data_IF_168661599530
#
_entry.id   IF_168661599530
#
_cell.length_a   1.000
_cell.length_b   1.000
_cell.length_c   1.000
_cell.angle_alpha   90.00
_cell.angle_beta   90.00
_cell.angle_gamma   90.00
#
_symmetry.space_group_name_H-M   'P 1'
#
loop_
_entity.id
_entity.type
_entity.pdbx_description
1 polymer ?
#
# COMPACT_ATOMS: atom_id res chain seq x y z
N UNK A 1 2.97 34.90 16.97
CA UNK A 1 3.82 34.54 15.52
C UNK A 1 4.78 33.92 16.36
N UNK A 2 5.13 32.58 16.58
CA UNK A 2 6.11 31.87 17.36
C UNK A 2 6.01 30.19 16.64
N UNK A 3 4.86 29.89 15.37
CA UNK A 3 5.10 28.14 15.11
C UNK A 3 5.67 27.97 13.88
N UNK A 4 6.58 28.63 13.92
CA UNK A 4 7.53 28.35 12.49
C UNK A 4 8.75 27.26 12.96
N UNK A 5 8.81 27.29 14.59
CA UNK A 5 9.84 26.92 15.07
C UNK A 5 10.07 25.45 15.13
N UNK A 6 8.66 24.51 15.46
CA UNK A 6 8.57 22.74 15.98
C UNK A 6 8.90 22.00 15.08
N UNK A 7 9.90 21.86 14.98
CA UNK A 7 10.26 20.28 14.09
C UNK A 7 8.73 19.54 13.94
N UNK A 8 8.62 19.13 12.69
CA UNK A 8 7.46 18.32 12.23
C UNK A 8 7.31 16.74 13.69
N UNK A 9 8.81 16.35 14.05
CA UNK A 9 8.91 15.39 15.08
C UNK A 9 8.43 15.74 16.37
N UNK A 10 7.88 16.60 16.74
CA UNK A 10 7.32 17.20 17.71
C UNK A 10 5.94 17.89 17.73
N UNK A 11 5.83 18.37 16.26
CA UNK A 11 4.14 18.81 16.41
C UNK A 11 3.14 17.48 16.89
N UNK A 12 2.35 17.76 17.79
CA UNK A 12 1.23 17.02 17.79
C UNK A 12 0.19 16.77 16.56
N UNK A 13 0.03 17.24 15.93
CA UNK A 13 -0.58 16.75 15.06
C UNK A 13 -0.48 16.36 13.71
N UNK A 14 1.23 17.06 13.68
CA UNK A 14 2.10 16.08 12.47
C UNK A 14 1.58 14.55 13.07
N UNK A 15 2.62 14.37 14.43
CA UNK A 15 2.50 12.91 15.30
C UNK A 15 0.82 12.30 15.10
N UNK A 16 -0.16 12.85 15.08
CA UNK A 16 -1.49 11.91 15.07
C UNK A 16 -2.24 11.63 13.56
N UNK A 17 -1.53 12.56 12.59
CA UNK A 17 -1.65 12.08 11.13
C UNK A 17 -0.60 11.32 10.90
N UNK A 18 0.70 11.19 11.26
CA UNK A 18 1.32 10.05 10.62
C UNK A 18 1.13 8.71 11.26
N UNK A 19 0.26 8.69 12.90
CA UNK A 19 -0.05 7.54 13.66
C UNK A 19 -1.40 6.93 12.66
N UNK A 20 -2.21 7.94 11.87
CA UNK A 20 -3.20 7.11 11.60
C UNK A 20 -2.74 6.66 9.62
N UNK A 21 -1.79 7.29 9.54
CA UNK A 21 -0.98 7.12 8.13
C UNK A 21 -1.11 5.44 8.33
N UNK A 22 0.04 4.96 9.21
CA UNK A 22 0.54 3.82 9.55
C UNK A 22 -1.07 2.68 9.56
N UNK A 23 -2.41 3.07 10.28
CA UNK A 23 -3.12 2.31 9.70
C UNK A 23 -3.64 1.68 8.42
N UNK A 24 -3.37 2.40 7.60
CA UNK A 24 -3.44 2.15 5.93
C UNK A 24 -2.91 0.88 5.06
N UNK A 25 -1.53 0.64 6.07
CA UNK A 25 -0.93 -0.52 5.83
C UNK A 25 -0.94 -1.81 6.45
N UNK A 26 -1.96 -1.88 8.08
CA UNK A 26 -2.28 -2.25 8.70
C UNK A 26 -3.53 -2.91 8.71
N UNK A 27 -3.99 -2.33 7.37
CA UNK A 27 -5.59 -3.15 6.88
C UNK A 27 -5.46 -4.26 6.29
N UNK A 28 -4.72 -4.48 5.72
CA UNK A 28 -4.33 -5.44 3.89
C UNK A 28 -2.95 -6.29 4.77
N UNK A 29 -2.17 -6.28 5.11
CA UNK A 29 -0.86 -7.14 5.34
C UNK A 29 -1.60 -7.71 6.88
N UNK A 30 -2.05 -6.98 7.64
CA UNK A 30 -1.81 -7.77 8.74
C UNK A 30 -2.43 -9.13 9.34
N UNK A 31 -3.28 -9.22 8.64
CA UNK A 31 -3.63 -10.73 8.67
C UNK A 31 -3.35 -11.91 8.15
N UNK A 32 -2.23 -11.29 6.97
CA UNK A 32 -1.58 -12.16 6.01
C UNK A 32 -0.84 -13.45 6.59
N UNK A 33 -0.34 -13.20 7.55
CA UNK A 33 0.35 -13.83 8.67
C UNK A 33 -0.47 -15.51 9.27
N UNK A 34 -1.45 -15.31 9.35
CA UNK A 34 -2.91 -15.96 9.36
C UNK A 34 -3.76 -16.73 8.53
N UNK A 35 -3.38 -16.99 7.25
CA UNK A 35 -4.37 -17.11 6.29
C UNK A 35 -4.22 -18.62 6.31
N UNK A 36 -2.81 -19.27 6.51
CA UNK A 36 -2.73 -20.53 6.55
C UNK A 36 -3.73 -21.48 7.38
N UNK A 37 -3.64 -20.53 8.38
CA UNK A 37 -4.22 -21.32 9.30
C UNK A 37 -5.73 -21.21 9.71
N UNK A 38 -6.38 -20.04 8.72
CA UNK A 38 -7.73 -19.50 8.38
C UNK A 38 -7.81 -20.45 7.31
N UNK A 39 -7.18 -20.96 6.78
CA UNK A 39 -7.91 -21.74 5.78
C UNK A 39 -8.30 -23.16 6.07
N UNK A 40 -7.54 -23.74 7.67
CA UNK A 40 -7.40 -24.82 8.11
C UNK A 40 -8.62 -24.94 9.18
N UNK A 41 -8.85 -23.82 9.65
CA UNK A 41 -10.20 -23.73 10.29
C UNK A 41 -11.38 -24.12 9.59
N UNK A 42 -11.66 -23.25 8.50
CA UNK A 42 -12.45 -23.18 7.41
C UNK A 42 -12.29 -24.32 6.43
N UNK A 43 -11.39 -25.14 6.42
CA UNK A 43 -11.52 -26.21 5.20
C UNK A 43 -13.21 -27.08 5.00
N UNK A 44 -13.99 -26.99 5.95
CA UNK A 44 -15.68 -27.16 5.55
C UNK A 44 -15.94 -26.34 4.51
N UNK A 45 -15.79 -25.08 4.47
CA UNK A 45 -16.36 -24.23 3.73
C UNK A 45 -15.75 -24.12 2.08
N UNK A 46 -16.89 -24.75 0.77
CA UNK A 46 -16.57 -24.65 -0.70
C UNK A 46 -15.53 -23.13 -0.94
N UNK A 47 -14.04 -23.62 -1.63
CA UNK A 47 -13.41 -22.31 -1.77
C UNK A 47 -13.03 -22.34 -0.71
N UNK A 48 -12.64 -22.38 0.27
CA UNK A 48 -12.44 -21.57 1.70
C UNK A 48 -10.90 -21.04 1.20
N UNK A 49 -9.93 -21.58 0.53
CA UNK A 49 -8.58 -21.48 0.51
C UNK A 49 -8.88 -20.50 -0.99
N UNK A 50 -9.31 -19.61 -1.57
CA UNK A 50 -9.68 -18.65 -2.44
C UNK A 50 -10.49 -17.44 -1.25
N UNK A 51 -11.35 -17.85 -1.10
CA UNK A 51 -12.02 -16.81 0.05
C UNK A 51 -11.13 -16.24 1.24
N UNK A 52 -10.36 -17.30 1.92
CA UNK A 52 -9.78 -16.55 2.79
C UNK A 52 -7.96 -16.02 1.90
N UNK A 53 -7.88 -16.18 1.21
CA UNK A 53 -6.74 -15.07 0.50
C UNK A 53 -7.41 -13.62 0.26
N UNK A 54 -8.75 -13.67 -0.27
CA UNK A 54 -9.77 -12.29 -0.46
C UNK A 54 -9.55 -11.31 1.09
N UNK A 55 -9.93 -12.49 2.14
CA UNK A 55 -9.66 -11.70 3.41
C UNK A 55 -8.86 -10.17 3.54
N UNK A 56 -7.43 -10.43 2.99
CA UNK A 56 -6.41 -9.76 2.98
C UNK A 56 -6.45 -8.35 1.45
N UNK A 57 -7.49 -8.88 0.35
CA UNK A 57 -8.16 -7.95 -0.92
C UNK A 57 -8.82 -7.44 -0.71
N UNK A 58 -10.21 -7.84 -0.20
CA UNK A 58 -11.03 -7.30 0.14
C UNK A 58 -11.36 -5.69 0.76
N UNK A 59 -10.69 -5.65 1.77
CA UNK A 59 -10.07 -3.59 2.12
C UNK A 59 -10.24 -3.07 0.54
N UNK A 60 -9.36 -3.79 -0.64
CA UNK A 60 -9.12 -2.94 -1.45
C UNK A 60 -10.33 -2.65 -2.53
N UNK A 61 -11.55 -3.38 -2.37
CA UNK A 61 -12.59 -3.32 -2.89
C UNK A 61 -13.03 -2.01 -2.41
N UNK A 62 -13.47 -2.48 -0.93
CA UNK A 62 -13.80 -1.66 -0.19
C UNK A 62 -13.85 0.05 -0.74
N UNK A 63 -12.31 0.41 -0.21
CA UNK A 63 -11.37 1.50 -0.83
C UNK A 63 -11.85 2.23 -2.39
N UNK A 64 -11.33 0.85 -2.99
CA UNK A 64 -11.88 1.35 -4.67
C UNK A 64 -13.42 1.85 -4.36
N UNK A 65 -14.27 1.47 -4.24
CA UNK A 65 -15.94 1.94 -4.13
C UNK A 65 -16.40 3.37 -3.72
N UNK A 66 -15.51 3.63 -2.34
CA UNK A 66 -15.83 4.27 -1.20
C UNK A 66 -15.24 5.80 -1.26
N UNK A 67 -13.96 5.67 -2.31
CA UNK A 67 -13.06 6.62 -1.72
C UNK A 67 -13.30 8.13 -2.46
N UNK A 68 -14.72 7.94 -3.68
CA UNK A 68 -15.17 9.25 -4.06
C UNK A 68 -16.33 9.85 -3.22
N UNK A 69 -16.79 8.87 -2.70
CA UNK A 69 -17.89 8.94 -1.18
C UNK A 69 -17.22 9.97 -0.27
N UNK A 70 -16.06 8.96 0.28
CA UNK A 70 -15.43 9.50 1.13
C UNK A 70 -14.90 11.21 1.32
N UNK A 71 -14.31 11.52 -0.42
CA UNK A 71 -14.04 12.76 -0.75
C UNK A 71 -15.24 13.87 -0.45
N UNK A 72 -16.60 13.19 -1.14
CA UNK A 72 -17.50 13.85 -0.35
C UNK A 72 -18.34 14.43 0.55
N UNK A 73 -18.14 13.62 1.50
CA UNK A 73 -17.99 13.43 2.93
C UNK A 73 -17.59 14.46 3.76
N UNK A 74 -16.31 14.17 3.54
CA UNK A 74 -15.30 15.03 4.05
C UNK A 74 -15.42 16.45 3.87
N UNK A 75 -15.51 16.87 2.58
CA UNK A 75 -16.06 18.46 2.44
C UNK A 75 -17.23 18.69 2.84
N UNK A 76 -18.35 17.93 3.26
CA UNK A 76 -19.64 18.00 3.69
C UNK A 76 -19.48 18.38 5.40
N UNK A 77 -19.53 16.67 5.54
CA UNK A 77 -19.28 16.54 7.45
C UNK A 77 -18.35 16.92 8.22
N UNK A 78 -17.18 17.39 7.55
CA UNK A 78 -15.98 17.73 8.26
C UNK A 78 -15.00 17.03 7.93
N UNK A 79 -13.70 17.19 7.94
CA UNK A 79 -12.56 16.62 7.99
C UNK A 79 -12.23 15.47 9.24
N UNK A 80 -12.32 16.54 10.62
CA UNK A 80 -12.11 15.76 11.70
C UNK A 80 -13.45 14.34 12.11
N UNK A 81 -14.18 15.21 12.02
CA UNK A 81 -15.32 13.69 12.24
C UNK A 81 -15.03 12.39 11.04
N UNK A 82 -15.22 12.73 9.91
CA UNK A 82 -14.86 11.91 9.21
C UNK A 82 -13.31 10.98 9.50
N UNK A 83 -12.60 11.30 9.75
CA UNK A 83 -11.65 10.93 10.28
C UNK A 83 -11.70 9.46 11.60
N UNK A 84 -12.14 10.29 12.70
CA UNK A 84 -12.44 9.81 13.83
C UNK A 84 -13.24 8.76 13.38
N UNK A 85 -14.69 8.91 12.89
CA UNK A 85 -15.67 7.90 12.24
C UNK A 85 -14.74 6.62 11.74
N UNK A 86 -13.83 6.94 10.60
CA UNK A 86 -13.13 6.16 10.19
C UNK A 86 -12.55 5.62 11.23
N UNK A 87 -11.33 5.67 11.54
CA UNK A 87 -10.36 5.23 12.52
C UNK A 87 -11.65 4.17 13.76
N UNK A 88 -12.77 4.54 14.12
CA UNK A 88 -13.88 3.97 15.06
C UNK A 88 -13.80 2.52 13.84
N UNK A 89 -14.82 2.88 13.06
CA UNK A 89 -15.13 2.04 11.97
C UNK A 89 -13.79 0.79 11.57
N UNK A 90 -12.42 1.58 11.56
CA UNK A 90 -11.47 0.13 11.23
C UNK A 90 -11.65 -0.26 11.82
N UNK A 91 -11.00 -0.05 13.66
CA UNK A 91 -11.17 -0.83 14.48
C UNK A 91 -12.63 -1.90 15.14
N UNK A 92 -13.70 -1.75 14.65
CA UNK A 92 -14.54 -2.27 14.61
C UNK A 92 -14.69 -3.50 14.00
N UNK A 93 -14.70 -3.03 12.71
CA UNK A 93 -14.13 -4.43 11.17
C UNK A 93 -13.10 -4.56 11.56
N UNK A 94 -11.89 -4.09 11.97
CA UNK A 94 -10.50 -4.64 11.89
C UNK A 94 -10.79 -5.72 13.06
N UNK A 95 -11.15 -5.93 14.16
CA UNK A 95 -11.27 -6.56 15.55
C UNK A 95 -12.38 -7.56 14.54
N UNK A 96 -13.13 -7.64 14.38
CA UNK A 96 -14.39 -8.36 13.55
C UNK A 96 -14.49 -9.82 13.50
N UNK A 97 -12.85 -10.00 12.96
CA UNK A 97 -12.27 -11.43 12.82
C UNK A 97 -11.93 -12.45 13.52
N UNK A 98 -12.14 -11.54 15.04
CA UNK A 98 -11.52 -12.22 16.09
C UNK A 98 -12.73 -13.21 16.93
N UNK A 99 -14.44 -12.56 16.45
CA UNK A 99 -14.89 -12.65 17.51
C UNK A 99 -16.40 -13.16 16.38
N UNK A 100 -16.18 -13.37 15.11
CA UNK A 100 -17.27 -13.88 14.07
C UNK A 100 -16.71 -15.22 13.56
N UNK A 101 -17.56 -15.84 13.49
CA UNK A 101 -17.24 -17.30 13.28
C UNK A 101 -17.34 -17.71 12.05
N UNK A 102 -18.23 -16.89 10.56
CA UNK A 102 -18.45 -17.31 9.06
C UNK A 102 -17.26 -16.62 8.55
N UNK A 103 -16.77 -17.57 7.61
CA UNK A 103 -16.02 -16.57 6.83
C UNK A 103 -16.54 -15.67 5.70
N UNK A 104 -17.50 -15.75 5.62
CA UNK A 104 -18.30 -15.02 4.74
C UNK A 104 -19.10 -13.58 5.51
N UNK A 105 -18.82 -13.54 6.60
CA UNK A 105 -19.41 -12.54 7.36
C UNK A 105 -17.72 -11.78 7.85
N UNK A 106 -16.85 -12.61 8.12
CA UNK A 106 -15.75 -11.99 8.03
C UNK A 106 -15.72 -11.37 7.13
N UNK A 107 -15.47 -11.56 5.71
CA UNK A 107 -15.33 -10.98 4.20
C UNK A 107 -15.73 -9.94 4.25
N UNK A 108 -17.26 -9.55 4.67
CA UNK A 108 -17.65 -8.23 4.51
C UNK A 108 -17.51 -7.63 5.50
N UNK A 109 -16.77 -8.10 6.80
CA UNK A 109 -16.31 -7.14 8.13
C UNK A 109 -14.74 -6.44 6.96
N UNK A 110 -14.21 -7.41 6.60
CA UNK A 110 -13.21 -6.84 5.95
C UNK A 110 -13.28 -5.58 4.32
N UNK A 111 -14.53 -6.03 3.99
CA UNK A 111 -14.95 -4.48 2.99
C UNK A 111 -15.40 -3.45 3.93
N UNK A 112 -16.06 -3.63 4.58
CA UNK A 112 -16.27 -2.44 5.80
C UNK A 112 -14.52 -1.52 6.63
N UNK A 113 -13.58 -2.95 6.51
CA UNK A 113 -12.50 -1.83 6.88
C UNK A 113 -12.17 -1.09 5.86
N UNK A 114 -12.41 -1.59 4.72
CA UNK A 114 -11.86 -0.80 2.96
C UNK A 114 -12.60 0.52 3.42
N UNK A 115 -13.88 0.32 3.35
CA UNK A 115 -14.58 1.82 3.69
C UNK A 115 -14.21 2.94 4.57
N UNK A 116 -13.83 2.32 6.23
CA UNK A 116 -12.76 2.64 6.76
C UNK A 116 -11.66 3.61 6.76
N UNK A 117 -10.87 2.92 5.84
CA UNK A 117 -9.47 2.87 5.22
C UNK A 117 -9.98 4.55 3.97
N UNK A 118 -10.79 4.32 3.47
CA UNK A 118 -10.65 5.25 2.43
C UNK A 118 -11.25 6.58 3.35
N UNK A 119 -12.20 6.82 4.17
CA UNK A 119 -12.59 7.70 4.89
C UNK A 119 -11.06 7.94 5.58
N UNK A 120 -10.52 7.31 6.39
CA UNK A 120 -8.99 7.82 6.84
C UNK A 120 -8.38 8.54 6.14
N UNK A 121 -7.50 8.07 5.09
CA UNK A 121 -7.29 8.19 3.59
C UNK A 121 -7.17 9.82 3.25
N UNK A 122 -8.45 10.25 3.13
CA UNK A 122 -8.97 11.40 2.01
C UNK A 122 -9.32 12.09 3.38
N UNK A 123 -9.68 11.99 4.60
CA UNK A 123 -9.28 13.30 5.46
C UNK A 123 -8.05 13.40 6.04
N UNK A 124 -7.48 12.47 6.43
CA UNK A 124 -5.97 12.82 6.57
C UNK A 124 -5.52 13.63 5.77
N UNK A 125 -5.33 13.10 4.25
CA UNK A 125 -4.84 14.07 3.16
C UNK A 125 -5.39 15.72 3.24
N UNK A 126 -6.34 15.79 3.07
CA UNK A 126 -7.12 17.01 3.68
C UNK A 126 -6.58 17.53 4.73
N UNK A 127 -6.55 16.90 6.00
CA UNK A 127 -6.30 17.54 7.18
C UNK A 127 -4.64 18.44 6.96
N UNK A 128 -3.72 17.30 6.39
CA UNK A 128 -2.58 17.90 6.25
C UNK A 128 -2.26 18.92 5.24
N UNK A 129 -2.96 19.15 4.23
CA UNK A 129 -3.36 20.12 3.25
C UNK A 129 -3.93 21.51 4.05
N UNK A 130 -4.85 21.46 4.91
CA UNK A 130 -5.02 22.56 5.76
C UNK A 130 -4.26 22.60 7.11
N UNK A 131 -3.82 21.97 7.31
CA UNK A 131 -2.86 22.35 8.48
C UNK A 131 -1.35 22.76 8.05
N UNK A 132 -0.58 22.48 7.24
CA UNK A 132 0.55 22.10 6.65
C UNK A 132 0.87 23.11 5.43
N UNK A 133 1.88 23.96 5.18
CA UNK A 133 1.92 24.59 3.61
C UNK A 133 3.58 24.49 3.17
N UNK A 134 3.58 24.46 1.98
CA UNK A 134 4.98 24.75 1.52
C UNK A 134 5.80 23.33 1.99
N UNK A 135 7.18 23.59 2.29
CA UNK A 135 8.00 22.57 2.63
C UNK A 135 7.77 21.63 3.83
N UNK A 136 7.04 22.02 4.69
CA UNK A 136 6.82 21.43 5.52
C UNK A 136 5.74 20.40 5.31
N UNK A 137 4.28 20.70 4.23
CA UNK A 137 3.39 19.96 3.95
C UNK A 137 4.21 18.31 2.87
N UNK A 138 5.23 19.37 2.01
CA UNK A 138 6.19 18.35 1.44
C UNK A 138 6.92 17.21 2.33
N UNK A 139 7.31 17.65 3.34
CA UNK A 139 8.12 16.72 4.69
C UNK A 139 7.28 16.02 4.85
N UNK A 140 6.05 16.01 5.42
CA UNK A 140 4.87 15.59 6.10
C UNK A 140 4.83 14.79 5.32
N UNK A 141 4.00 14.63 4.21
CA UNK A 141 3.84 13.65 2.96
C UNK A 141 5.04 12.49 2.86
N UNK A 142 6.43 12.60 2.78
CA UNK A 142 7.37 12.00 3.08
C UNK A 142 7.35 11.07 4.15
N UNK A 143 7.22 11.45 5.40
CA UNK A 143 7.34 11.20 6.75
C UNK A 143 6.12 10.08 6.78
N UNK A 144 4.91 10.20 6.37
CA UNK A 144 3.25 9.65 6.09
C UNK A 144 3.91 8.17 5.18
N UNK A 145 4.99 8.14 4.25
CA UNK A 145 5.58 7.02 3.65
C UNK A 145 6.07 6.11 4.34
N UNK A 146 7.06 6.74 5.25
CA UNK A 146 8.00 6.38 6.28
C UNK A 146 6.80 5.59 7.40
N UNK A 147 6.17 6.50 8.04
CA UNK A 147 5.04 5.67 9.13
C UNK A 147 4.64 4.60 8.32
N UNK A 148 4.07 4.60 6.94
CA UNK A 148 3.46 3.35 6.44
C UNK A 148 4.20 2.29 7.10
N UNK A 149 5.20 2.08 5.71
CA UNK A 149 6.42 0.96 5.72
C UNK A 149 6.76 0.53 7.06
N UNK A 150 7.23 1.39 8.09
CA UNK A 150 7.62 1.08 9.54
C UNK A 150 6.25 0.82 10.77
N UNK A 151 5.40 1.10 10.39
CA UNK A 151 3.73 0.73 10.95
C UNK A 151 3.73 -0.88 10.41
N UNK A 152 4.29 -0.80 9.53
CA UNK A 152 4.24 -2.24 8.58
C UNK A 152 4.69 -3.33 9.04
N UNK A 153 6.37 -2.90 9.41
CA UNK A 153 6.93 -3.86 10.01
C UNK A 153 6.50 -4.18 11.08
N UNK A 154 6.18 -3.14 12.14
CA UNK A 154 5.76 -3.35 13.72
C UNK A 154 4.44 -4.41 13.66
N UNK A 155 3.49 -3.90 13.10
CA UNK A 155 1.74 -4.81 13.11
C UNK A 155 1.99 -6.11 12.19
N UNK A 156 2.79 -6.34 11.23
CA UNK A 156 2.92 -7.79 10.69
C UNK A 156 3.61 -8.57 11.23
N UNK A 157 4.86 -7.94 12.11
CA UNK A 157 5.66 -8.79 12.86
C UNK A 157 5.25 -9.31 13.85
N UNK A 158 4.15 -8.46 14.90
CA UNK A 158 3.62 -8.40 15.69
C UNK A 158 2.22 -9.67 15.50
N UNK A 159 1.74 -9.78 14.19
CA UNK A 159 0.68 -10.23 13.68
C UNK A 159 1.20 -11.62 13.21
N UNK A 160 2.42 -11.80 12.73
CA UNK A 160 3.35 -13.23 13.09
C UNK A 160 3.52 -14.20 13.83
N UNK A 161 4.24 -13.04 15.09
CA UNK A 161 3.85 -13.73 16.52
C UNK A 161 2.48 -14.31 16.99
N UNK A 162 1.54 -13.61 17.01
CA UNK A 162 0.21 -13.28 17.29
C UNK A 162 -0.48 -14.46 16.72
N UNK A 163 0.03 -14.92 15.30
CA UNK A 163 -0.79 -15.75 14.40
C UNK A 163 -0.36 -17.22 14.76
N UNK A 164 1.12 -17.63 15.10
CA UNK A 164 1.69 -18.56 15.83
C UNK A 164 0.92 -19.47 17.35
N UNK A 165 0.22 -18.32 17.66
CA UNK A 165 -0.48 -19.09 18.69
C UNK A 165 -2.11 -19.25 18.67
N UNK A 166 -2.50 -18.48 17.70
CA UNK A 166 -3.96 -18.56 17.13
C UNK A 166 -3.99 -17.83 16.02
N UNK A 167 -4.61 -18.31 14.84
CA UNK A 167 -4.76 -17.33 13.56
C UNK A 167 -6.25 -16.48 13.61
N UNK A 168 -6.71 -15.99 14.50
CA UNK A 168 -7.52 -15.26 15.07
C UNK A 168 -7.16 -14.09 15.93
N UNK A 169 -5.98 -14.36 16.49
CA UNK A 169 -5.16 -13.18 17.08
C UNK A 169 -4.56 -12.23 16.63
N UNK A 170 -4.12 -12.27 15.38
CA UNK A 170 -4.20 -10.75 14.73
C UNK A 170 -5.08 -10.02 14.35
N UNK A 171 -6.42 -10.28 14.28
CA UNK A 171 -7.21 -9.33 14.21
C UNK A 171 -7.42 -8.23 15.61
N UNK A 172 -6.89 -8.79 17.10
CA UNK A 172 -7.34 -8.22 17.67
C UNK A 172 -5.82 -6.90 17.66
N UNK A 173 -4.93 -6.98 16.84
CA UNK A 173 -4.10 -6.00 16.77
C UNK A 173 -4.81 -4.52 16.31
N UNK A 174 -5.96 -4.67 15.46
CA UNK A 174 -6.41 -3.94 14.82
C UNK A 174 -7.40 -2.73 15.89
N UNK A 175 -7.11 -3.24 17.60
CA UNK A 175 -7.45 -2.49 18.35
C UNK A 175 -6.32 -1.57 18.99
N UNK A 176 -5.32 -1.61 18.65
CA UNK A 176 -4.58 -0.55 18.97
C UNK A 176 -4.53 0.76 18.06
N UNK A 177 -5.84 0.45 17.01
CA UNK A 177 -6.30 1.86 16.43
C UNK A 177 -7.05 2.70 17.60
N UNK A 178 -6.79 2.64 18.91
CA UNK A 178 -7.77 3.09 20.09
C UNK A 178 -6.82 3.89 20.46
N UNK A 179 -5.13 3.91 20.42
CA UNK A 179 -4.11 5.14 19.99
C UNK A 179 -4.71 6.37 19.07
N UNK A 180 -4.47 5.81 17.96
CA UNK A 180 -4.78 6.85 17.03
C UNK A 180 -5.96 7.56 16.99
N UNK A 181 -6.93 6.55 17.51
CA UNK A 181 -8.18 7.40 17.64
C UNK A 181 -8.15 8.67 18.74
N UNK A 182 -7.36 8.29 19.82
CA UNK A 182 -7.47 9.15 21.16
C UNK A 182 -6.24 10.48 20.51
N UNK A 183 -5.34 9.82 19.58
CA UNK A 183 -4.32 11.15 19.16
C UNK A 183 -5.41 11.98 18.32
N UNK A 184 -5.82 11.48 17.53
CA UNK A 184 -6.55 12.54 16.61
C UNK A 184 -8.24 12.96 16.91
N UNK A 185 -8.32 12.36 18.35
CA UNK A 185 -9.13 13.18 19.07
C UNK A 185 -8.59 14.09 19.86
N UNK A 186 -7.73 14.02 20.27
CA UNK A 186 -6.80 15.19 21.00
C UNK A 186 -6.21 15.95 20.10
N UNK A 187 -5.21 15.95 18.85
CA UNK A 187 -4.50 16.98 18.31
C UNK A 187 -4.84 17.02 17.16
N UNK A 188 -6.22 16.74 16.19
CA UNK A 188 -6.64 17.11 15.07
C UNK A 188 -7.97 17.93 15.19
N UNK A 189 -7.94 18.93 15.43
CA UNK A 189 -9.12 20.33 16.02
C UNK A 189 -10.00 20.26 14.18
N UNK A 190 -10.82 20.48 14.11
CA UNK A 190 -11.23 21.25 12.91
C UNK A 190 -11.10 22.20 12.41
N UNK A 191 -10.53 22.12 10.92
CA UNK A 191 -10.17 23.65 10.48
C UNK A 191 -11.20 24.34 10.41
N UNK A 192 -11.16 25.67 10.53
CA UNK A 192 -11.89 26.82 10.49
C UNK A 192 -12.36 26.49 8.93
N UNK A 193 -13.37 26.26 8.76
CA UNK A 193 -13.78 26.61 7.34
C UNK A 193 -13.88 28.06 6.05
N UNK A 194 -12.77 27.58 5.29
CA UNK A 194 -12.80 28.95 4.89
C UNK A 194 -11.32 29.26 3.66
N UNK A 195 -10.49 27.52 3.80
CA UNK A 195 -9.23 27.70 3.46
C UNK A 195 -9.63 26.70 2.43
N UNK A 196 -10.74 26.90 1.16
CA UNK A 196 -10.60 26.42 0.05
C UNK A 196 -9.01 26.58 -1.01
N UNK A 197 -7.98 25.96 -0.87
CA UNK A 197 -6.21 25.89 -1.65
C UNK A 197 -6.66 26.48 -2.74
N UNK A 198 -6.06 27.59 -2.73
CA UNK A 198 -5.62 28.67 -4.25
C UNK A 198 -5.81 27.65 -5.09
N UNK A 199 -6.56 27.45 -6.30
CA UNK A 199 -6.53 26.60 -7.36
C UNK A 199 -4.88 27.72 -8.23
N UNK A 200 -4.06 26.62 -8.20
CA UNK A 200 -3.16 27.23 -8.84
C UNK A 200 -3.68 27.74 -10.36
N UNK A 201 -3.28 28.72 -10.85
CA UNK A 201 -3.40 29.00 -12.48
C UNK A 201 -3.62 27.68 -13.53
N UNK A 202 -4.35 27.55 -14.47
CA UNK A 202 -4.11 26.65 -15.38
C UNK A 202 -3.12 26.62 -15.85
N UNK A 203 -2.32 25.65 -15.64
CA UNK A 203 -0.88 24.70 -16.38
C UNK A 203 -1.64 23.96 -17.30
N UNK A 204 -1.31 24.36 -18.80
CA UNK A 204 -1.19 23.58 -19.42
C UNK A 204 -0.87 22.46 -19.54
N UNK A 205 -1.92 21.01 -19.26
CA UNK A 205 -1.38 19.79 -19.08
C UNK A 205 -0.96 19.17 -20.60
N UNK A 206 -0.87 18.21 -20.58
CA UNK A 206 -0.26 17.29 -22.28
C UNK A 206 -1.97 16.79 -22.61
N UNK A 207 -2.14 17.41 -23.85
CA UNK A 207 -3.00 17.28 -24.93
C UNK A 207 -4.22 16.33 -24.86
N UNK A 208 -3.28 15.48 -24.58
CA UNK A 208 -3.57 13.29 -24.44
C UNK A 208 -3.44 13.30 -22.72
N UNK A 209 -3.94 14.15 -21.82
CA UNK A 209 -3.59 13.80 -20.68
C UNK A 209 -4.27 12.58 -19.71
N UNK A 210 -5.18 12.77 -20.14
CA UNK A 210 -6.43 11.44 -19.73
C UNK A 210 -5.56 10.10 -20.37
N UNK A 211 -5.71 9.60 -21.55
CA UNK A 211 -5.13 8.66 -21.59
C UNK A 211 -4.11 7.89 -21.41
N UNK A 212 -2.97 9.13 -21.37
CA UNK A 212 -1.46 8.75 -20.97
C UNK A 212 -1.85 8.84 -18.96
N UNK A 213 -2.56 9.37 -18.88
CA UNK A 213 -3.26 8.62 -16.87
C UNK A 213 -3.42 7.61 -16.72
N UNK A 214 -4.33 6.64 -17.71
CA UNK A 214 -4.99 5.87 -17.59
C UNK A 214 -4.07 4.84 -17.72
N UNK A 215 -2.97 4.70 -18.78
CA UNK A 215 -1.86 3.69 -19.24
C UNK A 215 -1.36 3.78 -18.15
N UNK A 216 -0.99 4.94 -17.60
CA UNK A 216 0.35 4.86 -16.61
C UNK A 216 -0.54 4.21 -15.37
N UNK A 217 -1.17 4.41 -15.03
CA UNK A 217 -1.97 4.19 -14.11
C UNK A 217 -2.80 2.55 -14.21
N UNK A 218 -2.81 2.08 -15.24
CA UNK A 218 -2.96 0.34 -15.54
C UNK A 218 -1.84 -0.15 -15.77
N UNK A 219 -0.40 0.54 -15.58
CA UNK A 219 1.02 -0.38 -15.21
C UNK A 219 0.52 -0.58 -14.14
N UNK A 220 0.54 0.69 -13.28
CA UNK A 220 0.68 0.33 -11.36
C UNK A 220 -0.18 -0.17 -11.26
N UNK A 221 -1.60 -0.56 -11.77
CA UNK A 221 -2.42 -1.68 -11.07
C UNK A 221 -1.41 -3.07 -11.32
N UNK A 222 -1.07 -3.52 -12.50
CA UNK A 222 -0.07 -4.30 -13.06
C UNK A 222 0.76 -4.70 -11.96
N UNK A 223 1.52 -3.37 -11.90
CA UNK A 223 2.82 -3.68 -11.10
C UNK A 223 2.34 -4.27 -9.31
N UNK A 224 1.44 -3.45 -8.33
CA UNK A 224 0.49 -3.42 -7.56
C UNK A 224 -0.21 -4.79 -7.90
N UNK A 225 -0.67 -5.52 -8.52
CA UNK A 225 -1.37 -6.85 -8.62
C UNK A 225 0.21 -7.88 -8.53
N UNK A 226 0.67 -7.75 -8.72
CA UNK A 226 2.06 -8.35 -8.44
C UNK A 226 2.58 -8.68 -7.56
N UNK A 227 2.76 -6.93 -6.66
CA UNK A 227 3.59 -7.28 -5.41
C UNK A 227 2.68 -7.75 -4.51
N UNK A 228 0.93 -7.93 -4.75
CA UNK A 228 0.01 -8.14 -3.97
C UNK A 228 0.25 -9.72 -3.70
N UNK A 229 0.86 -10.07 -4.88
CA UNK A 229 1.11 -11.77 -4.38
C UNK A 229 1.66 -12.08 -2.88
N UNK A 230 2.90 -10.74 -2.49
CA UNK A 230 3.62 -11.28 -1.36
C UNK A 230 2.42 -11.62 0.01
N UNK A 231 1.41 -10.42 0.15
CA UNK A 231 0.84 -10.73 1.15
C UNK A 231 0.00 -11.69 1.34
N UNK A 232 -0.66 -12.27 -0.55
CA UNK A 232 -1.91 -13.26 -0.45
C UNK A 232 -1.32 -14.19 -0.56
N UNK A 233 -0.45 -14.42 -0.93
CA UNK A 233 0.47 -15.73 -1.81
C UNK A 233 1.77 -16.82 -0.74
N UNK A 234 2.54 -15.66 -0.21
CA UNK A 234 3.35 -16.02 0.90
C UNK A 234 3.33 -16.59 1.76
N UNK A 235 2.10 -16.61 2.60
CA UNK A 235 1.66 -17.82 3.88
C UNK A 235 1.45 -19.29 3.99
N UNK A 236 0.56 -19.11 2.25
CA UNK A 236 0.75 -20.80 1.92
C UNK A 236 2.10 -21.07 0.68
N UNK A 237 2.58 -20.31 0.72
CA UNK A 237 3.64 -20.87 -0.30
C UNK A 237 5.15 -21.39 0.97
N UNK A 238 5.13 -20.36 2.01
CA UNK A 238 6.08 -21.18 3.55
C UNK A 238 4.77 -22.47 4.13
N UNK A 239 3.79 -22.60 4.08
CA UNK A 239 2.79 -23.77 4.34
C UNK A 239 3.32 -24.94 3.48
N UNK A 240 3.64 -24.56 1.85
CA UNK A 240 4.07 -25.74 1.36
C UNK A 240 5.16 -26.54 1.19
N UNK A 241 6.03 -25.13 1.95
CA UNK A 241 7.52 -25.80 2.13
C UNK A 241 7.86 -26.47 3.38
N UNK A 242 6.73 -26.74 4.50
CA UNK A 242 6.22 -27.14 5.72
C UNK A 242 7.13 -26.56 6.66
N UNK A 243 7.16 -25.05 6.40
CA UNK A 243 8.09 -24.02 7.21
C UNK A 243 6.48 -24.05 8.30
N UNK A 244 6.83 -22.91 9.15
CA UNK A 244 6.05 -22.39 10.39
C UNK A 244 5.17 -21.14 9.56
N UNK A 245 4.10 -21.03 9.17
CA UNK A 245 4.26 -19.93 7.79
C UNK A 245 3.64 -18.52 8.36
N UNK A 246 3.28 -19.09 9.61
CA UNK A 246 2.88 -17.98 10.11
C UNK A 246 4.38 -16.84 10.61
N UNK A 247 5.26 -17.44 11.26
CA UNK A 247 5.81 -16.68 11.57
C UNK A 247 7.34 -16.73 10.39
N UNK A 248 7.38 -17.19 9.36
CA UNK A 248 7.82 -16.93 8.19
C UNK A 248 6.99 -16.10 7.01
N UNK A 249 5.73 -15.55 7.55
CA UNK A 249 5.67 -14.39 6.70
C UNK A 249 5.21 -13.22 7.25
N UNK A 250 5.35 -13.31 8.77
CA UNK A 250 5.53 -12.16 9.27
C UNK A 250 6.82 -11.76 9.33
N UNK A 251 7.95 -12.35 8.94
CA UNK A 251 9.10 -12.28 9.39
C UNK A 251 9.61 -11.38 7.47
N UNK A 252 8.76 -12.24 6.38
CA UNK A 252 8.74 -11.78 5.28
C UNK A 252 8.53 -10.69 4.41
N UNK A 253 7.00 -10.36 5.36
CA UNK A 253 6.61 -9.09 5.11
C UNK A 253 6.90 -8.16 5.61
N UNK A 254 7.48 -8.37 6.98
CA UNK A 254 7.87 -7.40 7.68
C UNK A 254 9.50 -6.85 7.42
N UNK A 255 10.26 -7.83 6.85
CA UNK A 255 11.43 -7.32 6.20
C UNK A 255 11.20 -6.49 4.77
N UNK A 256 10.15 -6.96 3.77
CA UNK A 256 9.90 -6.55 2.52
C UNK A 256 9.69 -4.84 2.86
N UNK A 257 8.75 -4.57 3.99
CA UNK A 257 8.49 -3.36 4.77
C UNK A 257 9.47 -3.21 5.39
N UNK A 258 10.67 -2.99 5.98
CA UNK A 258 11.76 -2.66 6.46
C UNK A 258 12.91 -2.09 5.58
N UNK A 259 12.84 -2.98 4.43
CA UNK A 259 13.38 -2.85 3.17
C UNK A 259 12.68 -1.46 2.08
N UNK A 260 11.65 -1.63 1.99
CA UNK A 260 11.07 -0.79 1.37
C UNK A 260 10.85 0.74 2.26
N UNK A 261 10.67 0.40 3.28
CA UNK A 261 10.82 1.93 4.53
C UNK A 261 12.36 2.68 3.79
N UNK A 262 13.42 1.85 3.99
CA UNK A 262 14.74 2.70 3.96
C UNK A 262 14.92 2.91 2.47
N UNK A 263 14.31 2.16 1.41
CA UNK A 263 14.24 2.58 0.21
C UNK A 263 13.43 4.01 -0.39
N UNK A 264 12.47 4.01 0.53
CA UNK A 264 11.56 5.04 0.30
C UNK A 264 12.55 6.50 1.07
N UNK A 265 12.96 6.49 2.21
CA UNK A 265 13.89 6.91 2.44
C UNK A 265 14.50 7.44 1.64
N UNK A 266 15.56 6.80 1.03
CA UNK A 266 16.62 6.83 0.09
C UNK A 266 16.17 7.78 -1.67
N UNK A 267 14.84 7.44 -1.50
CA UNK A 267 14.35 8.01 -2.85
C UNK A 267 14.97 9.45 -3.58
N UNK A 268 14.53 9.81 -2.26
CA UNK A 268 14.77 11.82 -2.99
C UNK A 268 16.27 11.78 -3.47
N UNK A 269 17.16 10.74 -2.94
CA UNK A 269 18.87 10.72 -3.19
C UNK A 269 18.72 9.97 -4.68
N UNK A 270 18.13 9.35 -5.17
CA UNK A 270 18.33 8.33 -6.75
C UNK A 270 16.84 9.35 -7.64
N UNK A 271 16.19 10.25 -6.93
CA UNK A 271 15.56 11.09 -7.86
C UNK A 271 15.96 12.06 -8.58
N UNK A 272 17.06 12.75 -7.45
CA UNK A 272 18.40 14.08 -7.85
C UNK A 272 18.82 13.50 -8.80
N UNK A 273 19.40 12.28 -9.05
CA UNK A 273 20.78 11.64 -9.67
C UNK A 273 20.63 11.14 -10.93
N UNK A 274 19.04 10.32 -11.26
CA UNK A 274 18.63 9.44 -12.20
C UNK A 274 17.51 9.86 -13.15
N UNK A 275 17.16 10.14 -14.08
CA UNK A 275 16.14 10.03 -14.83
C UNK A 275 15.22 9.13 -14.67
N UNK A 276 14.20 9.29 -14.42
CA UNK A 276 12.89 8.36 -14.02
C UNK A 276 12.52 7.05 -14.84
N UNK A 277 13.05 7.16 -16.28
CA UNK A 277 13.28 5.81 -16.89
C UNK A 277 14.11 4.81 -15.81
N UNK A 278 15.57 5.61 -15.47
CA UNK A 278 16.63 4.49 -15.11
C UNK A 278 16.22 4.42 -13.77
N UNK A 279 15.43 4.50 -13.00
CA UNK A 279 14.45 4.23 -11.65
C UNK A 279 13.85 3.56 -11.80
N UNK A 280 13.32 3.81 -12.44
CA UNK A 280 11.82 2.05 -13.14
C UNK A 280 12.55 0.97 -13.27
N UNK A 281 13.75 1.23 -14.44
CA UNK A 281 14.76 -0.26 -14.66
C UNK A 281 15.21 -1.10 -13.66
N UNK A 282 15.98 0.05 -12.52
CA UNK A 282 15.97 -0.52 -11.04
C UNK A 282 14.97 -1.33 -10.36
N UNK A 283 13.99 -0.60 -10.61
CA UNK A 283 12.99 -1.02 -9.13
C UNK A 283 12.69 -2.02 -9.96
N UNK A 284 12.19 -2.31 -11.05
CA UNK A 284 11.35 -3.39 -12.03
C UNK A 284 12.67 -4.68 -11.84
N UNK A 285 13.80 -4.23 -12.21
CA UNK A 285 14.75 -5.39 -11.71
C UNK A 285 14.98 -5.47 -10.50
N UNK A 286 14.83 -4.86 -9.34
CA UNK A 286 14.87 -5.74 -8.47
C UNK A 286 13.47 -6.07 -7.46
N UNK A 287 12.38 -6.12 -8.33
CA UNK A 287 11.17 -6.86 -8.20
C UNK A 287 11.46 -8.43 -8.59
N UNK A 288 12.21 -8.35 -10.47
CA UNK A 288 12.23 -9.37 -11.23
C UNK A 288 12.88 -10.42 -10.28
N UNK A 289 14.24 -9.55 -9.53
CA UNK A 289 15.29 -10.36 -8.47
C UNK A 289 14.46 -11.29 -7.48
N UNK A 290 13.62 -10.48 -6.89
CA UNK A 290 12.82 -10.84 -5.64
C UNK A 290 11.70 -12.23 -6.28
N UNK A 291 11.43 -11.88 -7.26
CA UNK A 291 9.70 -13.39 -7.68
C UNK A 291 11.52 -14.10 -8.12
N UNK A 292 11.87 -14.22 -8.81
CA UNK A 292 13.18 -15.38 -9.58
C UNK A 292 14.14 -15.90 -8.24
N UNK A 293 14.16 -14.85 -6.92
CA UNK A 293 15.04 -15.99 -6.00
C UNK A 293 13.98 -16.85 -5.51
N UNK A 294 12.44 -16.39 -5.46
CA UNK A 294 10.89 -17.14 -4.78
C UNK A 294 10.85 -18.10 -5.43
N UNK A 295 11.38 -18.07 -6.87
CA UNK A 295 10.60 -19.09 -7.93
C UNK A 295 11.44 -20.40 -7.84
N UNK A 296 13.04 -19.90 -7.04
CA UNK A 296 13.70 -21.38 -6.65
C UNK A 296 13.00 -22.44 -5.83
N UNK A 297 12.14 -21.85 -4.94
CA UNK A 297 11.58 -23.16 -3.72
C UNK A 297 12.59 -22.68 -3.19
N UNK A 298 13.41 -22.54 -2.70
CA UNK A 298 14.90 -22.61 -2.15
C UNK A 298 14.94 -22.91 -0.35
N UNK A 299 15.85 -22.15 0.14
CA UNK A 299 15.66 -22.04 1.90
C UNK A 299 15.06 -21.24 2.32
N UNK A 300 14.45 -20.90 3.44
CA UNK A 300 13.83 -19.96 4.20
C UNK A 300 14.75 -18.62 4.28
N UNK A 301 15.45 -18.52 4.39
CA UNK A 301 16.71 -17.42 3.89
C UNK A 301 16.87 -16.83 2.81
N UNK A 302 16.53 -18.10 2.12
CA UNK A 302 16.84 -17.17 0.14
C UNK A 302 14.93 -16.63 -0.02
N UNK A 303 14.29 -17.26 0.44
CA UNK A 303 12.67 -16.66 0.66
C UNK A 303 12.89 -15.71 1.07
N UNK A 304 13.17 -15.12 2.09
CA UNK A 304 13.32 -13.97 3.09
C UNK A 304 14.00 -13.10 2.25
N UNK A 305 15.50 -13.19 1.55
CA UNK A 305 16.12 -12.43 0.48
C UNK A 305 15.26 -11.86 -0.30
N UNK A 306 14.37 -12.97 -0.85
CA UNK A 306 13.77 -12.52 -2.29
C UNK A 306 12.21 -11.75 -1.57
N UNK A 307 12.10 -11.44 -0.98
CA UNK A 307 10.77 -10.77 -0.21
C UNK A 307 11.45 -9.33 0.02
N UNK A 308 12.81 -8.97 0.41
CA UNK A 308 13.26 -7.98 0.43
C UNK A 308 13.73 -7.41 -0.67
N UNK A 309 14.01 -7.68 -1.81
CA UNK A 309 14.18 -7.61 -2.91
C UNK A 309 13.07 -6.93 -3.66
N UNK A 310 11.94 -7.73 -2.97
CA UNK A 310 10.32 -7.38 -3.76
C UNK A 310 9.94 -5.89 -3.37
N UNK A 311 10.17 -5.69 -2.24
CA UNK A 311 10.13 -4.60 -0.94
C UNK A 311 10.96 -3.26 -1.38
N UNK A 312 12.12 -3.69 -1.43
CA UNK A 312 13.11 -2.58 -2.92
C UNK A 312 12.53 -2.30 -3.83
N UNK A 313 12.24 -3.06 -4.72
CA UNK A 313 12.07 -2.75 -6.29
C UNK A 313 10.34 -1.85 -6.39
N UNK A 314 9.43 -2.85 -5.23
CA UNK A 314 8.32 -1.77 -5.53
C UNK A 314 8.23 -0.37 -4.95
N UNK A 315 9.30 0.07 -3.47
CA UNK A 315 9.30 0.48 -2.76
C UNK A 315 10.26 2.24 -3.77
N UNK A 316 11.29 1.57 -5.10
CA UNK A 316 11.79 2.66 -5.96
C UNK A 316 10.50 2.47 -7.18
N UNK A 317 9.86 2.10 -7.48
CA UNK A 317 8.69 2.11 -8.83
C UNK A 317 7.78 2.85 -8.02
N UNK A 318 6.82 2.88 -7.22
CA UNK A 318 5.45 3.54 -6.71
C UNK A 318 5.71 4.47 -6.55
N UNK A 319 6.90 5.66 -5.82
CA UNK A 319 6.71 7.22 -6.05
C UNK A 319 6.80 7.74 -7.31
N UNK A 320 7.22 6.92 -8.61
CA UNK A 320 7.56 7.33 -9.88
C UNK A 320 6.48 7.68 -10.64
N UNK A 321 5.38 6.39 -10.35
CA UNK A 321 4.55 6.44 -10.91
C UNK A 321 2.87 7.83 -10.44
N UNK A 322 3.08 8.46 -9.19
CA UNK A 322 2.38 9.08 -8.49
C UNK A 322 2.80 10.53 -9.23
N UNK A 323 4.50 10.42 -9.35
CA UNK A 323 5.03 11.43 -9.96
C UNK A 323 4.49 12.54 -11.43
N UNK A 324 4.65 10.99 -12.11
CA UNK A 324 4.07 10.97 -13.44
C UNK A 324 2.60 11.50 -13.71
N UNK A 325 1.71 10.66 -13.29
CA UNK A 325 0.44 11.20 -13.12
C UNK A 325 -0.18 12.12 -12.80
N UNK A 326 1.08 13.41 -12.13
CA UNK A 326 0.43 14.13 -11.34
C UNK A 326 1.35 15.53 -12.41
N UNK A 327 1.90 15.20 -12.84
CA UNK A 327 2.71 16.02 -13.92
C UNK A 327 1.93 16.03 -15.32
N UNK A 328 1.86 14.87 -15.84
CA UNK A 328 0.93 14.45 -16.93
C UNK A 328 -0.97 15.50 -17.09
N UNK A 329 -1.40 15.75 -15.83
CA UNK A 329 -2.77 15.92 -15.61
C UNK A 329 -2.55 17.70 -15.59
N UNK A 330 -3.17 18.32 -16.19
CA UNK A 330 -3.41 19.78 -16.22
C UNK A 330 -3.45 20.08 -15.25
N UNK A 331 -3.30 21.39 -13.86
CA UNK A 331 -3.21 22.10 -12.67
C UNK A 331 -4.59 21.86 -12.15
N UNK A 332 -5.89 22.11 -12.64
CA UNK A 332 -7.10 21.74 -12.25
C UNK A 332 -7.92 20.18 -12.01
N UNK A 333 -7.13 19.54 -13.09
CA UNK A 333 -7.68 18.53 -12.80
C UNK A 333 -6.27 17.05 -12.00
N UNK A 334 -5.45 17.43 -11.53
CA UNK A 334 -4.79 16.83 -10.15
C UNK A 334 -5.16 15.79 -9.53
N UNK A 335 -6.28 16.42 -8.91
CA UNK A 335 -7.38 15.33 -8.52
C UNK A 335 -8.06 14.35 -8.66
N UNK A 336 -8.61 14.71 -10.19
CA UNK A 336 -8.95 13.58 -10.63
C UNK A 336 -8.20 12.80 -11.18
N UNK A 337 -6.91 12.61 -11.74
CA UNK A 337 -5.57 12.15 -12.04
C UNK A 337 -4.99 10.97 -10.78
N UNK A 338 -5.25 11.76 -9.88
CA UNK A 338 -4.74 10.87 -8.55
C UNK A 338 -5.72 10.18 -8.06
N UNK A 339 -7.35 10.56 -8.04
CA UNK A 339 -8.05 9.46 -7.85
C UNK A 339 -8.26 8.30 -8.88
N UNK A 340 -7.99 8.49 -9.79
CA UNK A 340 -7.89 7.33 -11.42
C UNK A 340 -6.60 6.64 -10.88
N UNK A 341 -5.49 7.41 -10.53
CA UNK A 341 -4.53 6.27 -10.07
C UNK A 341 -4.62 5.23 -8.91
N UNK A 342 -5.57 5.78 -7.69
CA UNK A 342 -5.77 5.63 -6.75
C UNK A 342 -6.71 3.98 -6.96
N UNK A 343 -7.78 4.24 -7.65
CA UNK A 343 -8.58 3.19 -7.81
C UNK A 343 -8.06 1.97 -8.54
N UNK A 344 -7.21 2.57 -9.64
CA UNK A 344 -6.38 1.51 -10.64
C UNK A 344 -5.23 0.91 -9.30
N UNK A 345 -4.72 1.34 -8.65
CA UNK A 345 -3.80 0.40 -7.66
C UNK A 345 -4.83 -0.28 -7.03
N UNK A 346 -5.57 0.15 -6.19
CA UNK A 346 -6.59 -0.88 -5.23
C UNK A 346 -7.08 -2.16 -6.28
N UNK A 347 -8.24 -1.46 -7.53
CA UNK A 347 -7.95 -2.67 -8.28
C UNK A 347 -7.13 -3.28 -8.41
N UNK A 348 -6.02 -3.43 -8.62
CA UNK A 348 -4.38 -4.43 -8.98
C UNK A 348 -4.68 -5.13 -7.55
N UNK A 349 -4.80 -4.35 -6.63
CA UNK A 349 -4.63 -5.47 -5.35
C UNK A 349 -6.13 -6.51 -5.00
N UNK A 350 -6.97 -6.15 -5.52
CA UNK A 350 -8.18 -6.87 -5.44
C UNK A 350 -8.25 -7.78 -6.14
N UNK A 351 -8.03 -7.58 -7.95
CA UNK A 351 -7.80 -8.22 -8.70
C UNK A 351 -6.77 -9.46 -8.29
N UNK A 352 -5.58 -9.37 -7.66
CA UNK A 352 -4.00 -10.31 -7.46
C UNK A 352 -4.36 -11.57 -7.18
N UNK A 353 -5.29 -11.75 -6.33
CA UNK A 353 -5.87 -13.32 -5.82
C UNK A 353 -6.32 -14.09 -6.78
N UNK A 354 -6.78 -13.11 -7.84
CA UNK A 354 -7.86 -14.35 -9.09
C UNK A 354 -7.20 -13.77 -10.30
N UNK A 355 -6.26 -13.75 -10.15
CA UNK A 355 -4.72 -14.17 -11.44
C UNK A 355 -3.67 -15.11 -10.92
N UNK A 356 -3.24 -14.78 -9.43
CA UNK A 356 -2.37 -15.59 -8.81
C UNK A 356 -3.08 -16.88 -8.55
N UNK A 357 -4.16 -17.55 -7.20
CA UNK A 357 -4.43 -18.39 -6.97
C UNK A 357 -4.90 -19.26 -8.77
N UNK A 358 -5.64 -19.14 -9.03
CA UNK A 358 -5.61 -20.48 -10.26
C UNK A 358 -4.19 -20.30 -10.85
N UNK A 359 -3.19 -19.72 -11.16
CA UNK A 359 -2.16 -19.91 -11.61
C UNK A 359 -1.12 -20.93 -10.80
N UNK A 360 -1.07 -20.45 -9.87
CA UNK A 360 -0.50 -20.88 -8.41
C UNK A 360 -1.09 -22.60 -8.88
N UNK A 361 -2.48 -22.75 -8.63
CA UNK A 361 -3.04 -23.99 -8.90
C UNK A 361 -2.73 -25.02 -10.06
N UNK A 362 -2.60 -24.69 -11.09
CA UNK A 362 -2.39 -25.24 -12.41
C UNK A 362 -0.36 -25.68 -12.62
N UNK A 363 0.06 -24.08 -12.19
CA UNK A 363 1.53 -24.59 -12.29
C UNK A 363 2.24 -24.31 -11.29
N UNK A 364 1.78 -24.51 -10.19
CA UNK A 364 2.67 -24.37 -8.92
C UNK A 364 3.33 -22.90 -8.42
N UNK A 365 4.23 -22.69 -7.25
CA UNK A 365 4.81 -21.24 -7.15
C UNK A 365 5.69 -21.01 -8.01
N UNK A 366 6.69 -22.27 -8.32
CA UNK A 366 7.88 -22.13 -8.98
C UNK A 366 7.80 -21.22 -10.36
N UNK A 367 6.76 -21.85 -10.79
CA UNK A 367 6.16 -21.31 -12.27
C UNK A 367 5.71 -20.45 -12.38
N UNK A 368 4.92 -20.03 -11.13
CA UNK A 368 3.77 -18.61 -11.25
C UNK A 368 4.75 -17.47 -11.00
N UNK A 369 5.70 -17.61 -9.60
CA UNK A 369 7.13 -16.48 -9.87
C UNK A 369 7.56 -16.52 -10.50
N UNK A 370 8.35 -17.20 -11.45
CA UNK A 370 9.14 -17.17 -12.45
C UNK A 370 8.81 -16.37 -13.33
N UNK A 371 7.44 -16.63 -14.16
CA UNK A 371 6.53 -16.08 -14.71
C UNK A 371 6.35 -14.59 -14.75
N UNK A 372 6.12 -14.29 -12.91
CA UNK A 372 6.23 -12.92 -12.83
C UNK A 372 7.77 -12.27 -12.70
N UNK A 373 8.32 -12.77 -12.57
CA UNK A 373 9.94 -12.57 -12.30
C UNK A 373 10.32 -12.17 -13.95
N UNK A 374 9.69 -12.65 -14.79
CA UNK A 374 10.28 -12.52 -16.62
C UNK A 374 9.30 -11.33 -16.65
N UNK A 375 7.91 -11.14 -16.50
CA UNK A 375 7.24 -10.15 -17.03
C UNK A 375 7.80 -8.47 -16.15
N UNK A 376 8.19 -8.54 -14.91
CA UNK A 376 9.32 -7.79 -14.49
C UNK A 376 10.25 -7.30 -15.27
N UNK A 377 11.63 -8.18 -15.08
CA UNK A 377 12.52 -8.28 -16.09
C UNK A 377 11.99 -7.48 -17.70
N UNK A 378 11.31 -8.33 -18.36
CA UNK A 378 11.03 -7.25 -19.46
C UNK A 378 10.90 -6.09 -19.63
N UNK A 379 10.05 -5.59 -18.62
CA UNK A 379 9.67 -3.87 -18.07
C UNK A 379 10.88 -3.38 -17.58
N UNK A 380 11.49 -4.11 -17.04
CA UNK A 380 13.24 -3.41 -16.48
C UNK A 380 14.00 -3.17 -17.64
N UNK A 381 13.86 -4.17 -18.54
CA UNK A 381 14.55 -4.40 -19.81
C UNK A 381 14.13 -3.11 -20.71
N UNK A 382 12.71 -2.83 -20.74
CA UNK A 382 12.09 -1.61 -21.91
C UNK A 382 12.32 -0.19 -20.89
N UNK A 383 12.44 -0.32 -19.43
CA UNK A 383 12.67 1.02 -19.08
C UNK A 383 14.07 1.26 -19.13
N UNK A 384 15.22 0.26 -18.97
CA UNK A 384 16.12 0.77 -19.36
C UNK A 384 16.63 1.25 -20.82
N UNK A 385 16.10 0.38 -21.69
CA UNK A 385 16.26 0.99 -23.29
C UNK A 385 15.90 2.62 -23.20
N UNK A 386 14.74 2.99 -22.56
CA UNK A 386 13.97 4.80 -22.80
C UNK A 386 15.08 5.18 -22.10
N UNK A 387 15.82 4.62 -20.84
CA UNK A 387 17.00 5.06 -20.26
C UNK A 387 17.98 5.55 -21.14
N UNK A 388 18.57 4.67 -21.78
CA UNK A 388 19.71 4.58 -22.80
C UNK A 388 19.57 5.80 -23.65
N UNK A 389 18.34 5.53 -24.68
CA UNK A 389 18.04 6.08 -25.54
C UNK A 389 18.03 7.65 -25.49
N UNK A 390 17.71 7.67 -23.80
CA UNK A 390 17.34 9.50 -23.66
C UNK A 390 18.74 10.40 -23.25
N UNK A 391 19.75 9.29 -23.03
CA UNK A 391 20.74 9.92 -22.43
C UNK A 391 21.50 9.74 -23.80
N UNK A 392 21.75 8.92 -24.63
CA UNK A 392 22.02 9.29 -26.11
C UNK A 392 21.73 10.71 -27.06
N UNK A 393 20.27 10.93 -26.49
CA UNK A 393 19.99 11.84 -27.42
C UNK A 393 20.87 13.14 -26.80
N UNK A 394 20.51 12.85 -25.08
CA UNK A 394 21.45 14.82 -24.26
C UNK A 394 22.73 14.36 -24.58
N UNK A 395 23.69 13.64 -25.01
CA UNK A 395 24.97 13.54 -25.52
C UNK A 395 25.13 13.82 -27.20
N UNK A 396 24.20 14.15 -27.72
CA UNK A 396 23.79 13.99 -29.26
C UNK A 396 23.78 15.72 -29.55
N UNK A 397 23.39 16.63 -28.31
CA UNK A 397 22.82 17.92 -28.31
C UNK A 397 23.89 18.84 -27.77
#
# INVERSE_FOLDING_TARGET
MNTEKTSLRQDPKAIALLMAASLTVMANATISPALAGLEQEFAGVSDAGFLVRLLVTAPSLGVMLTAPLAGWLTDRAGRRGVLLAGIWLFMLCGTAGFYLRGLHIMLASRFGLGVAVALIMTAQTALIGDYFTGARRQALTGLQISARNFGGLIFIGLAGLAATLSPRLPFLIYGLAVFCLYAAWRYAPEPARGRTGQAQPDGAGHPSWLGLVIAVSALQMLTNGLFFMMPTQLPFFFASQGLNSALMTGAGLGLLSLCGGITALLYARFKGALPHAAIFAMGYGALALGFAVLAQEGSAALSLAGAMAVGVGYATVSPGFVAITLALAPSGRRGTAGAILTALVFCGQFLSPFVSTPAISQWGYGATFGAAAAGLALMAGVALLISLNTARRRAAL
#
